data_IF_705447588306
#
_entry.id   IF_705447588306
#
_cell.length_a   1.000
_cell.length_b   1.000
_cell.length_c   1.000
_cell.angle_alpha   90.00
_cell.angle_beta   90.00
_cell.angle_gamma   90.00
#
_symmetry.space_group_name_H-M   'P 1'
#
loop_
_entity.id
_entity.type
_entity.pdbx_description
1 polymer ?
#
# COMPACT_ATOMS: atom_id res chain seq x y z
N UNK A 1 9.07 10.59 9.95
CA UNK A 1 10.20 11.21 10.10
C UNK A 1 9.59 12.81 10.47
N UNK A 2 10.34 13.54 11.28
CA UNK A 2 9.99 14.38 11.75
C UNK A 2 10.78 15.28 11.08
N UNK A 3 9.63 16.72 10.70
CA UNK A 3 10.62 18.03 9.98
C UNK A 3 11.11 18.47 10.28
N UNK A 4 12.30 18.94 10.14
CA UNK A 4 13.24 19.78 10.65
C UNK A 4 13.76 21.34 10.26
N UNK A 5 14.40 22.07 11.03
CA UNK A 5 14.85 23.19 10.81
C UNK A 5 14.03 24.59 11.04
N UNK A 6 12.96 25.24 10.24
CA UNK A 6 12.08 26.18 10.31
C UNK A 6 10.90 25.58 10.55
N UNK A 7 10.85 24.15 10.66
CA UNK A 7 9.20 23.50 10.76
C UNK A 7 8.90 23.50 12.35
N UNK A 8 9.47 24.33 13.22
CA UNK A 8 8.86 24.64 14.55
C UNK A 8 7.44 25.72 14.61
N UNK A 9 7.22 25.82 13.86
CA UNK A 9 5.78 26.54 13.52
C UNK A 9 4.79 25.82 12.80
N UNK A 10 5.24 24.31 12.42
CA UNK A 10 4.26 23.57 11.61
C UNK A 10 3.40 22.70 12.22
N UNK A 11 2.33 22.84 11.74
CA UNK A 11 1.59 21.21 13.23
C UNK A 11 1.30 20.01 12.24
N UNK A 12 1.99 20.30 10.68
CA UNK A 12 1.67 18.97 10.11
C UNK A 12 3.42 17.89 10.09
N UNK A 13 3.29 17.02 10.41
CA UNK A 13 4.39 16.50 9.73
C UNK A 13 4.40 15.62 8.44
N UNK A 14 5.60 15.42 8.36
CA UNK A 14 5.69 15.50 6.61
C UNK A 14 6.52 14.05 6.12
N UNK A 15 6.20 13.56 5.48
CA UNK A 15 6.75 12.31 4.94
C UNK A 15 6.68 12.50 3.62
N UNK A 16 7.87 11.49 3.11
CA UNK A 16 7.85 11.64 1.39
C UNK A 16 8.22 10.06 1.53
N UNK A 17 7.89 9.62 0.34
CA UNK A 17 7.77 8.09 -0.55
C UNK A 17 8.58 7.91 -0.87
N UNK A 18 9.41 7.07 -1.47
CA UNK A 18 10.06 6.69 -2.06
C UNK A 18 9.93 6.58 -3.34
N UNK A 19 11.28 7.64 -4.46
CA UNK A 19 10.37 7.45 -6.00
C UNK A 19 11.17 6.36 -6.87
N UNK A 20 11.37 6.69 -8.14
CA UNK A 20 11.78 5.76 -8.59
C UNK A 20 10.58 4.06 -9.20
N UNK A 21 11.70 3.44 -9.78
CA UNK A 21 10.95 2.12 -9.98
C UNK A 21 11.62 1.03 -9.63
N UNK A 22 12.20 1.01 -8.53
CA UNK A 22 13.34 -0.29 -7.84
C UNK A 22 12.14 -0.69 -6.73
N UNK A 23 11.92 -2.08 -6.31
CA UNK A 23 10.97 -2.31 -5.53
C UNK A 23 11.21 -2.07 -3.99
N UNK A 24 9.99 -1.41 -3.72
CA UNK A 24 10.00 -0.90 -2.73
C UNK A 24 8.97 -1.55 -1.47
N UNK A 25 8.92 -1.77 -0.33
CA UNK A 25 7.95 -2.19 -0.13
C UNK A 25 8.29 -0.68 1.66
N UNK A 26 7.45 -0.40 1.94
CA UNK A 26 7.79 1.16 2.73
C UNK A 26 6.73 0.85 3.77
N UNK A 27 7.56 1.28 5.17
CA UNK A 27 6.14 1.82 6.07
C UNK A 27 6.67 3.16 6.50
N UNK A 28 5.28 3.99 5.61
CA UNK A 28 5.77 4.87 5.63
C UNK A 28 5.16 5.92 7.48
N UNK A 29 3.89 5.38 7.80
CA UNK A 29 3.61 6.10 8.82
C UNK A 29 2.91 4.63 9.53
N UNK A 30 3.74 4.67 10.95
CA UNK A 30 3.14 3.58 11.45
C UNK A 30 2.76 4.06 13.24
N UNK A 31 1.54 4.38 13.69
CA UNK A 31 0.88 5.04 14.79
C UNK A 31 -0.28 4.08 15.14
N UNK A 32 -0.56 4.63 16.17
CA UNK A 32 -2.05 3.87 17.01
C UNK A 32 -2.90 3.55 15.86
N UNK A 33 -3.08 4.94 15.18
CA UNK A 33 -4.42 5.18 14.28
C UNK A 33 -4.33 4.62 13.09
N UNK A 34 -3.68 4.25 11.86
CA UNK A 34 -2.69 4.09 10.52
C UNK A 34 -1.95 3.23 10.29
N UNK A 35 -1.57 2.36 9.72
CA UNK A 35 -0.45 2.16 8.91
C UNK A 35 -0.41 2.16 7.73
N UNK A 36 0.42 3.12 7.14
CA UNK A 36 0.87 3.63 5.93
C UNK A 36 1.39 3.00 4.90
N UNK A 37 1.85 2.50 3.92
CA UNK A 37 2.58 1.76 3.47
C UNK A 37 2.28 1.96 1.99
N UNK A 38 4.02 1.43 1.59
CA UNK A 38 4.25 2.53 0.38
C UNK A 38 4.92 0.99 -0.79
N UNK A 39 4.17 0.85 -1.54
CA UNK A 39 4.82 -0.20 -2.20
C UNK A 39 5.11 0.60 -4.02
N UNK A 40 5.87 -0.84 -4.52
CA UNK A 40 6.59 -0.59 -5.78
C UNK A 40 6.88 -1.90 -6.44
N UNK A 41 6.43 -2.29 -7.16
CA UNK A 41 6.35 -3.52 -7.95
C UNK A 41 6.84 -3.07 -9.11
N UNK A 42 7.89 -4.12 -9.65
CA UNK A 42 8.11 -4.71 -11.04
C UNK A 42 7.39 -5.80 -11.74
N UNK A 43 7.69 -5.78 -12.81
CA UNK A 43 7.12 -6.68 -13.78
C UNK A 43 7.91 -8.57 -13.01
N UNK A 44 6.81 -9.00 -12.69
CA UNK A 44 6.40 -10.47 -11.95
C UNK A 44 7.16 -10.34 -10.50
N UNK A 45 6.80 -9.32 -9.77
CA UNK A 45 7.41 -9.13 -8.40
C UNK A 45 5.92 -9.42 -7.40
N UNK A 46 6.08 -9.31 -6.82
CA UNK A 46 4.30 -9.76 -5.89
C UNK A 46 4.75 -9.71 -3.90
N UNK A 47 3.92 -9.08 -3.70
CA UNK A 47 4.05 -9.50 -1.97
C UNK A 47 3.65 -10.45 -1.76
N UNK A 48 4.31 -11.05 -0.53
CA UNK A 48 3.75 -12.10 0.49
C UNK A 48 2.52 -12.59 0.33
N UNK A 49 1.72 -13.44 -0.10
CA UNK A 49 0.51 -13.87 0.52
C UNK A 49 0.22 -13.88 1.80
N UNK A 50 -0.63 -13.20 2.18
CA UNK A 50 -1.48 -12.88 3.68
C UNK A 50 -3.02 -12.50 3.80
N UNK A 51 -2.95 -12.36 5.13
CA UNK A 51 -4.74 -12.06 5.04
C UNK A 51 -4.32 -10.70 5.62
N UNK A 52 -5.20 -9.99 5.64
CA UNK A 52 -5.45 -8.80 5.52
C UNK A 52 -5.87 -9.00 7.37
N UNK A 53 -5.20 -7.90 8.38
CA UNK A 53 -5.04 -7.85 9.77
C UNK A 53 -6.02 -6.60 10.41
N UNK A 54 -6.24 -6.08 9.50
CA UNK A 54 -6.93 -4.43 9.77
C UNK A 54 -8.48 -4.89 9.88
N UNK A 55 -9.47 -3.87 10.37
CA UNK A 55 -10.86 -3.93 10.22
C UNK A 55 -11.12 -3.06 8.65
N UNK A 56 -10.31 -2.36 8.35
CA UNK A 56 -10.19 -2.38 6.96
C UNK A 56 -8.86 -2.12 6.56
N UNK A 57 -8.58 -2.01 5.10
CA UNK A 57 -7.62 -2.25 4.26
C UNK A 57 -8.31 -1.29 2.84
N UNK A 58 -7.31 0.00 2.61
CA UNK A 58 -7.84 0.52 1.63
C UNK A 58 -6.25 0.75 0.69
N UNK A 59 -6.65 0.46 -0.59
CA UNK A 59 -5.86 0.09 -1.40
C UNK A 59 -5.66 0.97 -2.74
N UNK A 60 -4.58 2.04 -2.92
CA UNK A 60 -4.97 3.10 -4.10
C UNK A 60 -3.99 2.53 -4.74
N UNK A 61 -4.18 2.28 -6.38
CA UNK A 61 -3.38 2.24 -7.31
C UNK A 61 -2.81 3.42 -7.91
N UNK A 62 -1.69 3.81 -8.22
CA UNK A 62 -0.38 4.99 -8.09
C UNK A 62 -0.63 5.21 -9.40
N UNK A 63 -0.06 4.17 -10.13
CA UNK A 63 0.43 3.98 -11.76
C UNK A 63 0.62 2.17 -11.97
N UNK A 64 0.59 2.13 -13.47
CA UNK A 64 1.09 0.98 -13.48
C UNK A 64 -0.76 -0.15 -13.24
N UNK A 65 -0.97 -1.35 -12.86
CA UNK A 65 -2.10 -2.01 -13.22
C UNK A 65 -1.40 -3.17 -11.60
N UNK A 66 -2.71 -2.95 -10.96
CA UNK A 66 -1.93 -4.29 -9.46
C UNK A 66 -3.04 -5.40 -9.81
N UNK A 67 -2.60 -6.63 -9.92
CA UNK A 67 -3.21 -7.79 -9.91
C UNK A 67 -3.47 -8.78 -8.41
N UNK A 68 -4.71 -8.63 -8.32
CA UNK A 68 -5.32 -8.75 -6.87
C UNK A 68 -6.07 -10.16 -6.95
N UNK A 69 -6.02 -11.24 -6.20
CA UNK A 69 -6.99 -12.21 -6.08
C UNK A 69 -7.14 -12.05 -4.58
N UNK A 70 -8.40 -11.92 -4.26
CA UNK A 70 -8.84 -12.16 -2.71
C UNK A 70 -9.43 -12.99 -2.43
N UNK A 71 -9.30 -13.91 -1.50
CA UNK A 71 -9.73 -15.31 -1.46
C UNK A 71 -9.92 -15.80 -2.28
N UNK A 72 -10.78 -16.71 -2.73
CA UNK A 72 -11.18 -17.88 -3.13
C UNK A 72 -11.63 -17.17 -5.07
N UNK A 73 -11.53 -16.01 -5.25
CA UNK A 73 -12.12 -14.91 -6.03
C UNK A 73 -11.26 -14.89 -7.49
N UNK A 74 -11.74 -14.55 -8.83
CA UNK A 74 -10.98 -14.72 -9.77
C UNK A 74 -9.93 -13.99 -9.54
N UNK A 75 -8.89 -13.64 -10.08
CA UNK A 75 -8.19 -12.83 -9.76
C UNK A 75 -8.28 -11.24 -10.81
N UNK A 76 -8.62 -10.48 -10.43
CA UNK A 76 -8.69 -8.95 -11.39
C UNK A 76 -7.37 -8.04 -11.11
N UNK A 77 -7.71 -7.23 -12.30
CA UNK A 77 -6.85 -6.09 -12.47
C UNK A 77 -7.30 -4.88 -12.08
N UNK A 78 -6.59 -4.19 -11.35
CA UNK A 78 -6.95 -2.56 -11.42
C UNK A 78 -5.93 -1.50 -11.87
N UNK A 79 -6.57 -0.90 -12.80
CA UNK A 79 -5.32 0.45 -13.05
C UNK A 79 -5.39 1.35 -11.74
N UNK A 80 -4.71 2.27 -11.94
CA UNK A 80 -4.10 3.23 -11.59
C UNK A 80 -5.51 4.43 -11.42
N UNK A 81 -5.92 4.94 -10.66
CA UNK A 81 -6.78 5.52 -10.24
C UNK A 81 -7.86 4.82 -9.27
N UNK A 82 -7.29 3.89 -9.24
CA UNK A 82 -9.07 2.79 -8.89
C UNK A 82 -8.20 2.55 -7.06
N UNK A 83 -9.30 2.66 -6.13
CA UNK A 83 -9.39 2.70 -4.77
C UNK A 83 -10.10 1.26 -4.17
N UNK A 84 -9.37 0.30 -4.05
CA UNK A 84 -10.36 -1.05 -3.32
C UNK A 84 -10.26 -0.97 -1.62
N UNK A 85 -11.43 -1.32 -1.15
CA UNK A 85 -11.27 -1.26 0.26
C UNK A 85 -11.82 -3.03 0.51
N UNK A 86 -11.10 -3.08 1.74
CA UNK A 86 -10.52 -4.98 1.01
C UNK A 86 -10.88 -5.14 3.12
N UNK A 87 -11.86 -6.08 3.50
CA UNK A 87 -12.15 -6.05 4.87
C UNK A 87 -11.55 -6.87 5.85
N UNK A 88 -11.53 -7.00 6.53
CA UNK A 88 -10.39 -7.84 7.60
C UNK A 88 -10.78 -9.67 6.97
N UNK A 89 -9.54 -9.89 7.70
CA UNK A 89 -9.59 -11.57 7.25
C UNK A 89 -9.65 -12.02 5.87
N UNK A 90 -9.27 -11.20 5.03
CA UNK A 90 -9.76 -11.34 3.92
C UNK A 90 -7.98 -11.73 3.40
N UNK A 91 -7.95 -13.11 2.20
CA UNK A 91 -6.55 -13.58 1.85
C UNK A 91 -6.30 -12.56 0.91
N UNK A 92 -5.09 -12.28 0.40
CA UNK A 92 -4.56 -11.38 -0.40
C UNK A 92 -3.46 -11.85 -1.29
N UNK A 93 -3.74 -12.16 -2.39
CA UNK A 93 -2.32 -11.90 -3.21
C UNK A 93 -2.10 -10.36 -4.22
N UNK A 94 -1.43 -9.98 -4.13
CA UNK A 94 -1.16 -8.75 -4.46
C UNK A 94 0.14 -8.90 -5.49
N UNK A 95 0.36 -8.53 -7.04
CA UNK A 95 1.49 -8.80 -7.57
C UNK A 95 0.98 -7.77 -8.78
N UNK A 96 2.17 -7.72 -9.43
CA UNK A 96 2.89 -6.89 -11.05
C UNK A 96 3.08 -8.24 -11.99
N UNK A 97 1.98 -8.51 -12.97
CA UNK A 97 2.43 -9.39 -14.24
C UNK A 97 2.23 -8.28 -15.37
N UNK A 98 1.84 -7.00 -15.58
CA UNK A 98 2.24 -6.20 -16.64
C UNK A 98 3.70 -5.82 -16.88
N UNK A 99 4.20 -5.33 -17.62
CA UNK A 99 5.41 -4.40 -18.04
C UNK A 99 5.81 -3.29 -17.08
N UNK A 100 4.64 -2.43 -17.13
CA UNK A 100 4.94 -1.37 -16.47
C UNK A 100 5.53 -1.62 -15.30
N UNK A 101 5.86 -0.89 -14.79
CA UNK A 101 6.07 -0.67 -12.26
C UNK A 101 4.96 -0.17 -12.46
N UNK A 102 4.19 -0.85 -11.22
CA UNK A 102 3.48 -0.61 -10.50
C UNK A 102 3.44 -0.13 -9.38
N UNK A 103 2.62 1.03 -9.02
CA UNK A 103 3.18 1.88 -7.61
C UNK A 103 1.27 1.90 -6.84
N UNK A 104 1.64 1.50 -5.47
CA UNK A 104 0.31 1.56 -4.92
C UNK A 104 0.23 1.57 -3.71
N UNK A 105 -0.37 2.11 -2.88
CA UNK A 105 -0.62 2.87 -1.54
C UNK A 105 -1.67 1.70 -0.41
N UNK A 106 -0.92 1.34 0.64
CA UNK A 106 -1.88 0.75 1.08
C UNK A 106 -2.26 1.08 2.61
N UNK A 107 -3.22 1.12 3.47
CA UNK A 107 -3.65 2.18 4.32
C UNK A 107 -4.99 0.69 5.37
N UNK A 108 -4.14 0.65 6.62
CA UNK A 108 -4.89 -0.01 7.62
C UNK A 108 -5.11 0.86 8.65
N UNK A 109 -6.62 0.99 8.63
CA UNK A 109 -7.47 1.59 9.61
C UNK A 109 -8.49 1.07 10.52
N UNK A 110 -8.63 0.91 11.85
CA UNK A 110 -7.66 1.35 12.61
C UNK A 110 -5.94 0.53 12.67
N UNK A 111 -5.50 1.07 13.32
CA UNK A 111 -3.97 0.46 12.92
C UNK A 111 -3.80 -1.08 13.71
N UNK A 112 -3.20 -2.30 12.96
CA UNK A 112 -3.61 -3.32 13.53
C UNK A 112 -2.80 -3.62 14.45
N UNK A 113 -3.46 -4.77 15.62
CA UNK A 113 -3.13 -4.92 16.77
C UNK A 113 -2.28 -6.61 16.55
N UNK A 114 -0.77 -5.85 16.43
CA UNK A 114 0.17 -7.27 15.81
C UNK A 114 0.09 -7.87 17.04
#
# INVERSE_FOLDING_TARGET
MKQKGDGKNMIEQIFKLTQGNEKTVEKVIIDENIHYMHMILNKGECLPEHFSNAKNVYITVVRGTLSATLNEQETHEYQAGTVLKVPFHTKMNLKNVSEETLEFIVVKAPAPNC
#
